data_IF_593010795768
#
_entry.id   IF_593010795768
#
_cell.length_a   1.000
_cell.length_b   1.000
_cell.length_c   1.000
_cell.angle_alpha   90.00
_cell.angle_beta   90.00
_cell.angle_gamma   90.00
#
_symmetry.space_group_name_H-M   'P 1'
#
loop_
_entity.id
_entity.type
_entity.pdbx_description
1 polymer ?
#
# COMPACT_ATOMS: atom_id res chain seq x y z
N UNK A 1 6.76 20.27 23.14
CA UNK A 1 7.25 19.91 21.73
C UNK A 1 6.76 19.11 21.32
N UNK A 2 6.22 20.23 19.93
CA UNK A 2 5.62 19.28 18.35
C UNK A 2 6.61 18.99 17.80
N UNK A 3 6.47 17.00 18.05
CA UNK A 3 7.40 16.49 17.42
C UNK A 3 6.12 15.61 15.90
N UNK A 4 4.68 15.71 16.31
CA UNK A 4 3.93 15.61 15.49
C UNK A 4 3.64 15.92 13.81
N UNK A 5 4.58 16.74 13.64
CA UNK A 5 4.28 18.13 12.29
C UNK A 5 4.92 17.36 10.97
N UNK A 6 5.93 16.73 11.22
CA UNK A 6 6.77 16.07 10.06
C UNK A 6 6.45 14.45 10.11
N UNK A 7 5.18 13.82 10.00
CA UNK A 7 4.59 12.74 9.61
C UNK A 7 4.70 12.91 8.30
N UNK A 8 5.44 12.26 7.38
CA UNK A 8 5.74 12.12 6.05
C UNK A 8 4.41 11.46 5.47
N UNK A 9 3.31 11.65 4.64
CA UNK A 9 2.33 11.10 4.02
C UNK A 9 2.23 9.60 3.77
N UNK A 10 1.60 8.85 4.47
CA UNK A 10 1.54 6.98 4.04
C UNK A 10 1.10 7.16 2.60
N UNK A 11 0.68 7.75 1.68
CA UNK A 11 -0.23 7.86 0.85
C UNK A 11 1.04 8.33 -0.57
N UNK A 12 1.73 8.70 0.11
CA UNK A 12 2.44 9.28 -0.92
C UNK A 12 2.32 10.30 -1.98
N UNK A 13 2.02 11.60 -1.54
CA UNK A 13 1.71 12.47 -1.96
C UNK A 13 2.67 14.02 -2.08
N UNK A 14 2.31 14.74 -2.81
CA UNK A 14 3.07 15.92 -2.93
C UNK A 14 2.13 16.68 -1.65
N UNK A 15 2.36 17.48 -0.92
CA UNK A 15 1.93 18.18 0.22
C UNK A 15 0.12 18.49 0.01
N UNK A 16 0.13 18.92 -1.75
CA UNK A 16 -1.07 18.99 -2.61
C UNK A 16 -2.22 18.62 -2.53
N UNK A 17 -1.66 17.07 -2.08
CA UNK A 17 -3.18 16.07 -2.09
C UNK A 17 -3.79 15.90 -0.47
N UNK A 18 -2.94 16.34 0.02
CA UNK A 18 -3.20 15.72 1.46
C UNK A 18 -4.11 16.66 1.85
N UNK A 19 -5.39 15.85 2.88
CA UNK A 19 -6.45 16.48 2.83
C UNK A 19 -7.03 15.58 4.11
N UNK A 20 -7.53 16.74 5.39
CA UNK A 20 -8.14 16.29 6.75
C UNK A 20 -8.99 15.52 6.08
N UNK A 21 -9.73 14.60 7.36
CA UNK A 21 -11.44 14.01 7.75
C UNK A 21 -12.22 15.40 7.26
N UNK A 22 -12.07 16.41 8.02
CA UNK A 22 -12.89 17.49 8.03
C UNK A 22 -13.04 18.03 6.46
N UNK A 23 -11.72 18.20 5.73
CA UNK A 23 -11.76 19.01 4.03
C UNK A 23 -12.98 17.39 3.32
N UNK A 24 -12.43 15.69 3.65
CA UNK A 24 -13.24 15.05 2.87
C UNK A 24 -14.78 14.62 3.17
N UNK A 25 -15.56 15.32 4.28
CA UNK A 25 -16.38 14.79 4.85
C UNK A 25 -17.32 16.64 4.50
N UNK A 26 -16.47 17.53 3.91
CA UNK A 26 -17.46 18.45 3.29
C UNK A 26 -17.33 18.56 1.38
N UNK A 27 -16.57 17.16 0.71
CA UNK A 27 -17.03 17.01 -0.69
C UNK A 27 -18.13 16.51 -0.34
N UNK A 28 -18.67 17.73 -1.77
CA UNK A 28 -20.13 17.01 -1.80
C UNK A 28 -20.54 15.95 -2.32
N UNK A 29 -21.65 15.29 -2.06
CA UNK A 29 -21.94 14.26 -2.29
C UNK A 29 -22.86 13.74 -4.19
N UNK A 30 -22.63 13.64 -4.86
CA UNK A 30 -23.37 13.63 -6.65
C UNK A 30 -24.50 12.62 -6.30
N UNK A 31 -25.50 13.63 -6.49
CA UNK A 31 -26.80 12.55 -7.22
C UNK A 31 -26.65 11.22 -7.44
N UNK A 32 -27.54 10.24 -7.18
CA UNK A 32 -27.31 8.90 -7.94
C UNK A 32 -28.20 8.87 -9.38
N UNK A 33 -27.81 8.13 -9.63
CA UNK A 33 -27.79 8.20 -11.29
C UNK A 33 -28.98 6.81 -12.03
N UNK A 34 -29.44 7.11 -12.84
CA UNK A 34 -30.82 6.30 -13.46
C UNK A 34 -30.67 5.99 -14.66
N UNK A 35 -31.26 4.88 -14.97
CA UNK A 35 -31.17 4.85 -16.49
C UNK A 35 -32.58 5.50 -17.03
N UNK A 36 -32.91 4.92 -18.41
CA UNK A 36 -33.66 5.50 -19.29
C UNK A 36 -35.58 5.32 -18.73
N UNK A 37 -35.01 3.89 -17.95
CA UNK A 37 -36.47 2.97 -17.35
C UNK A 37 -36.50 3.52 -15.46
N UNK A 38 -36.10 4.44 -15.24
CA UNK A 38 -35.66 4.82 -13.94
C UNK A 38 -34.88 3.85 -13.05
N UNK A 39 -34.42 3.09 -14.17
CA UNK A 39 -33.83 2.18 -12.90
C UNK A 39 -32.52 2.50 -12.29
N UNK A 40 -31.85 2.27 -10.89
CA UNK A 40 -30.61 3.15 -10.30
C UNK A 40 -29.44 2.34 -10.82
N UNK A 41 -28.55 2.95 -11.93
CA UNK A 41 -27.00 2.66 -12.56
C UNK A 41 -26.36 2.72 -11.11
N UNK A 42 -26.18 4.03 -10.65
CA UNK A 42 -24.94 4.24 -9.93
C UNK A 42 -26.12 5.48 -8.59
N UNK A 43 -24.98 4.72 -7.20
CA UNK A 43 -25.07 5.36 -6.21
C UNK A 43 -24.02 5.67 -5.57
N UNK A 44 -23.85 6.62 -5.33
CA UNK A 44 -22.06 7.31 -4.65
C UNK A 44 -22.39 6.85 -3.32
N UNK A 45 -21.44 6.41 -2.72
CA UNK A 45 -20.63 5.98 -1.46
C UNK A 45 -20.45 7.39 -0.94
N UNK A 46 -21.08 8.19 -0.06
CA UNK A 46 -20.58 9.27 0.76
C UNK A 46 -18.96 9.07 1.81
N UNK A 47 -17.95 9.66 1.31
CA UNK A 47 -16.60 9.34 1.45
C UNK A 47 -16.71 9.10 3.08
N UNK A 48 -16.98 9.87 3.66
CA UNK A 48 -17.27 10.07 5.10
C UNK A 48 -18.17 8.80 5.74
N UNK A 49 -19.19 7.90 4.94
CA UNK A 49 -19.82 6.48 5.66
C UNK A 49 -18.74 5.40 5.46
N UNK A 50 -18.15 5.49 4.11
CA UNK A 50 -17.27 4.81 3.98
C UNK A 50 -15.94 4.53 4.96
N UNK A 51 -15.65 5.61 5.54
CA UNK A 51 -14.23 5.85 6.24
C UNK A 51 -14.53 5.74 7.79
N UNK A 52 -15.62 5.98 8.03
CA UNK A 52 -16.15 5.19 9.11
C UNK A 52 -16.74 4.21 9.53
N UNK A 53 -17.45 3.73 8.61
CA UNK A 53 -17.54 2.29 7.99
C UNK A 53 -16.55 1.52 8.52
N UNK A 54 -15.50 1.69 7.85
CA UNK A 54 -14.14 1.03 8.05
C UNK A 54 -13.48 0.71 9.25
N UNK A 55 -13.08 2.52 9.62
CA UNK A 55 -12.51 2.54 11.15
C UNK A 55 -13.20 2.01 11.78
N UNK A 56 -14.76 1.85 12.46
CA UNK A 56 -15.32 1.26 13.19
C UNK A 56 -15.82 -0.20 12.94
N UNK A 57 -15.45 -0.94 12.21
CA UNK A 57 -15.20 -2.12 11.65
C UNK A 57 -13.75 -2.53 12.07
N UNK A 58 -12.82 -2.12 11.57
CA UNK A 58 -11.85 -2.55 11.94
C UNK A 58 -11.00 -2.18 13.86
N UNK A 59 -11.63 -1.24 14.32
CA UNK A 59 -11.32 -0.63 15.92
C UNK A 59 -11.58 -1.83 16.43
N UNK A 60 -13.12 -2.14 16.48
CA UNK A 60 -14.02 -3.30 16.98
C UNK A 60 -13.25 -4.95 16.64
N UNK A 61 -12.90 -4.79 16.04
CA UNK A 61 -12.06 -6.28 15.53
C UNK A 61 -10.26 -6.40 16.12
N UNK A 62 -9.97 -5.01 16.33
CA UNK A 62 -8.76 -5.01 16.94
C UNK A 62 -8.41 -4.58 18.43
N UNK A 63 -9.82 -4.07 18.51
CA UNK A 63 -10.06 -3.83 20.18
C UNK A 63 -9.01 -2.38 20.43
N UNK A 64 -8.73 -2.03 19.67
CA UNK A 64 -8.20 -0.29 19.55
C UNK A 64 -8.36 0.35 18.40
N UNK A 65 -7.83 1.78 18.37
CA UNK A 65 -8.62 2.88 17.76
C UNK A 65 -7.00 2.52 16.80
N UNK A 66 -7.32 3.53 15.53
CA UNK A 66 -6.05 3.36 14.50
C UNK A 66 -4.95 5.08 15.30
N UNK A 67 -4.03 4.38 15.03
CA UNK A 67 -2.95 5.54 15.35
C UNK A 67 -2.48 6.38 14.68
N UNK A 68 -2.89 6.77 13.23
CA UNK A 68 -2.71 7.23 12.15
C UNK A 68 -4.07 7.31 11.37
N UNK A 69 -4.03 8.07 10.53
CA UNK A 69 -5.09 8.34 9.77
C UNK A 69 -4.18 9.72 8.38
N UNK A 70 -4.22 8.57 7.35
CA UNK A 70 -4.14 9.65 6.00
C UNK A 70 -5.08 9.71 4.86
N UNK A 71 -5.30 10.59 4.79
CA UNK A 71 -6.25 11.00 3.36
C UNK A 71 -5.51 11.80 2.08
N UNK A 72 -5.76 12.05 0.86
CA UNK A 72 -5.86 12.53 -0.38
C UNK A 72 -6.92 12.66 -1.09
N UNK A 73 -7.31 13.89 -1.57
CA UNK A 73 -8.20 14.04 -2.42
C UNK A 73 -7.89 14.16 -3.77
N UNK A 74 -8.09 13.56 -4.75
CA UNK A 74 -7.86 14.09 -6.39
C UNK A 74 -8.37 14.61 -7.37
N UNK A 75 -8.54 14.89 -8.56
CA UNK A 75 -9.31 14.97 -9.72
C UNK A 75 -10.37 16.02 -8.53
N UNK A 76 -10.21 16.92 -8.39
CA UNK A 76 -11.23 18.14 -7.56
C UNK A 76 -11.95 17.72 -6.34
N UNK A 77 -11.65 16.84 -5.37
CA UNK A 77 -12.56 16.11 -4.61
C UNK A 77 -13.34 15.15 -5.24
N UNK A 78 -13.04 14.73 -6.45
CA UNK A 78 -13.96 13.64 -6.47
C UNK A 78 -13.08 11.75 -7.12
N UNK A 79 -12.12 12.14 -6.51
CA UNK A 79 -11.51 11.15 -5.36
C UNK A 79 -11.02 10.98 -4.55
N UNK A 80 -11.21 10.08 -3.74
CA UNK A 80 -10.44 9.84 -2.54
C UNK A 80 -9.40 8.44 -2.28
N UNK A 81 -8.29 8.93 -1.61
CA UNK A 81 -7.20 7.55 -1.37
C UNK A 81 -7.57 7.93 0.53
N UNK A 82 -7.15 6.78 1.20
CA UNK A 82 -7.07 6.92 2.36
C UNK A 82 -5.95 5.68 2.90
N UNK A 83 -5.25 5.65 3.88
CA UNK A 83 -4.94 5.02 5.05
C UNK A 83 -5.25 5.18 6.15
N UNK A 84 -5.35 3.85 6.91
CA UNK A 84 -5.96 3.99 8.47
C UNK A 84 -4.12 3.26 9.19
N UNK A 85 -4.15 3.00 10.26
CA UNK A 85 -3.08 2.61 10.79
C UNK A 85 -3.27 1.87 12.00
N UNK A 86 -2.96 1.06 12.79
CA UNK A 86 -3.23 0.08 14.19
C UNK A 86 -1.87 -0.04 14.00
N UNK A 87 -1.72 -0.10 15.67
CA UNK A 87 -0.58 -0.71 16.44
C UNK A 87 -0.77 -1.81 16.57
N UNK A 88 -0.35 -2.68 16.59
CA UNK A 88 -0.60 -4.13 17.24
C UNK A 88 0.76 -4.11 18.43
N UNK A 89 0.31 -5.01 19.20
CA UNK A 89 1.14 -5.21 20.51
C UNK A 89 2.36 -5.17 20.39
N UNK A 90 2.00 -6.93 19.63
CA UNK A 90 3.19 -8.02 18.97
C UNK A 90 4.03 -7.40 18.21
N UNK A 91 3.89 -5.54 17.25
CA UNK A 91 4.77 -5.37 16.71
C UNK A 91 5.31 -3.63 17.16
N UNK A 92 6.54 -3.89 17.40
CA UNK A 92 6.98 -2.35 17.66
C UNK A 92 7.51 -1.41 16.43
N UNK A 93 7.30 -1.89 15.90
CA UNK A 93 8.15 -1.01 14.37
C UNK A 93 7.60 -0.50 13.01
N UNK A 94 6.34 -1.58 13.43
CA UNK A 94 5.44 -1.49 11.98
C UNK A 94 3.53 -1.82 12.84
N UNK A 95 2.77 -1.63 11.84
CA UNK A 95 1.37 -1.51 12.18
C UNK A 95 0.85 -2.14 10.89
N UNK A 96 -0.46 -2.58 11.79
CA UNK A 96 -1.45 -2.94 10.30
C UNK A 96 -2.51 -1.82 10.07
N UNK A 97 -2.04 -1.80 8.44
CA UNK A 97 -2.84 -0.60 7.47
C UNK A 97 -3.67 -0.93 6.93
N UNK A 98 -4.97 -0.27 6.42
CA UNK A 98 -6.05 -0.62 6.06
C UNK A 98 -5.68 0.82 4.86
N UNK A 99 -5.45 0.42 3.54
CA UNK A 99 -5.60 1.10 2.72
C UNK A 99 -7.08 1.05 1.71
N UNK A 100 -7.77 2.80 1.74
CA UNK A 100 -8.65 2.44 0.64
C UNK A 100 -8.65 3.51 -0.13
N UNK A 101 -9.58 3.55 -1.43
CA UNK A 101 -10.09 4.66 -2.48
C UNK A 101 -11.47 3.94 -2.88
N UNK A 102 -12.04 5.39 -3.05
CA UNK A 102 -13.21 5.09 -3.66
C UNK A 102 -13.40 6.65 -4.93
N UNK A 103 -14.37 6.90 -5.48
CA UNK A 103 -14.26 8.08 -6.94
C UNK A 103 -15.69 7.81 -6.44
N UNK A 104 -16.07 9.28 -6.75
CA UNK A 104 -18.07 10.02 -7.41
C UNK A 104 -17.83 9.90 -8.76
N UNK A 105 -17.09 9.65 -9.42
CA UNK A 105 -16.66 10.25 -10.95
C UNK A 105 -16.79 8.89 -11.83
N UNK A 106 -17.29 7.83 -10.93
CA UNK A 106 -16.95 6.26 -11.47
C UNK A 106 -15.56 6.23 -12.01
N UNK A 107 -14.39 6.69 -11.52
CA UNK A 107 -13.30 6.32 -12.60
C UNK A 107 -12.57 4.94 -11.94
N UNK A 108 -12.85 4.76 -10.43
CA UNK A 108 -12.47 3.86 -9.66
C UNK A 108 -13.89 3.17 -8.78
N UNK A 109 -13.59 2.14 -8.56
CA UNK A 109 -14.41 1.29 -7.83
C UNK A 109 -14.45 1.77 -6.19
N UNK A 110 -14.80 1.79 -5.47
CA UNK A 110 -14.42 1.43 -4.21
C UNK A 110 -13.89 0.71 -3.92
N UNK A 111 -12.82 0.44 -3.23
CA UNK A 111 -12.03 -0.66 -2.77
C UNK A 111 -10.91 -0.55 -1.26
N UNK A 112 -11.02 -1.10 -0.66
CA UNK A 112 -9.63 -1.72 0.15
C UNK A 112 -8.70 -2.40 0.38
N UNK A 113 -8.35 -2.64 1.70
CA UNK A 113 -6.93 -3.57 1.71
C UNK A 113 -6.50 -3.42 2.84
N UNK A 114 -5.90 -4.72 3.44
CA UNK A 114 -4.71 -4.51 4.76
C UNK A 114 -3.21 -4.96 4.16
N UNK A 115 -2.36 -4.17 4.77
CA UNK A 115 -1.60 -4.31 4.18
C UNK A 115 -0.32 -3.68 5.75
N UNK A 116 0.69 -3.70 5.89
CA UNK A 116 1.74 -3.40 6.61
C UNK A 116 2.56 -1.71 6.34
N UNK A 117 2.19 -0.97 7.57
CA UNK A 117 2.71 0.58 7.60
C UNK A 117 3.91 -0.02 8.68
N UNK A 118 5.59 0.63 8.18
CA UNK A 118 6.58 1.01 8.99
C UNK A 118 6.37 1.97 9.19
N UNK A 119 6.52 2.44 10.73
CA UNK A 119 6.21 3.77 11.26
C UNK A 119 7.54 4.17 11.35
N UNK A 120 8.51 3.88 11.16
CA UNK A 120 9.99 4.74 11.30
C UNK A 120 10.20 5.31 9.86
N UNK A 121 9.92 5.09 8.71
CA UNK A 121 9.95 5.88 7.21
C UNK A 121 8.55 6.11 6.74
N UNK A 122 7.19 5.88 7.47
CA UNK A 122 6.02 6.13 7.15
C UNK A 122 6.00 5.25 6.14
N UNK A 123 6.48 3.76 4.99
CA UNK A 123 6.45 3.17 4.20
C UNK A 123 5.42 2.34 4.57
N UNK A 124 4.32 2.08 3.26
CA UNK A 124 3.46 1.05 3.75
C UNK A 124 3.84 0.05 2.62
N UNK A 125 3.67 -1.12 2.98
CA UNK A 125 3.89 -2.71 2.18
C UNK A 125 2.14 -3.23 2.13
N UNK A 126 1.86 -3.00 1.16
CA UNK A 126 0.69 -3.82 0.57
C UNK A 126 0.74 -5.30 -0.21
N UNK A 127 -0.03 -6.29 0.54
CA UNK A 127 -0.03 -7.36 -0.48
C UNK A 127 -1.20 -7.29 -1.16
N UNK A 128 -0.64 -8.10 -2.69
CA UNK A 128 -2.59 -7.86 -3.70
C UNK A 128 -2.94 -8.79 -3.71
N UNK A 129 -2.66 -10.12 -2.85
CA UNK A 129 -3.06 -11.61 -3.01
C UNK A 129 -4.34 -11.40 -2.17
N UNK A 130 -5.14 -11.35 -2.68
CA UNK A 130 -7.14 -11.33 -2.39
C UNK A 130 -7.52 -10.37 -1.00
N UNK A 131 -6.64 -9.60 -0.89
CA UNK A 131 -6.30 -8.34 0.04
C UNK A 131 -7.46 -7.38 -0.22
N UNK A 132 -7.57 -6.81 -1.81
CA UNK A 132 -7.77 -5.77 -2.24
C UNK A 132 -9.47 -6.34 -2.93
N UNK A 133 -10.34 -5.47 -1.70
CA UNK A 133 -11.66 -6.23 -2.22
C UNK A 133 -12.58 -4.88 -3.05
N UNK A 134 -13.13 -4.85 -3.49
CA UNK A 134 -14.21 -3.78 -4.18
C UNK A 134 -15.25 -4.04 -4.38
N UNK A 135 -16.36 -2.80 -4.80
CA UNK A 135 -17.77 -2.80 -4.52
C UNK A 135 -18.02 -1.96 -5.80
N UNK A 136 -18.89 -2.80 -6.65
CA UNK A 136 -19.60 -1.40 -7.87
C UNK A 136 -20.63 -0.67 -6.94
N UNK A 137 -20.22 0.49 -7.45
CA UNK A 137 -21.37 1.53 -7.02
C UNK A 137 -22.43 1.57 -7.45
N UNK A 138 -23.61 0.33 -7.26
CA UNK A 138 -24.75 0.27 -7.86
C UNK A 138 -25.63 0.41 -6.64
N UNK A 139 -26.92 -0.68 -6.71
CA UNK A 139 -28.02 -0.40 -5.52
C UNK A 139 -27.51 -1.41 -4.23
N UNK A 140 -27.33 -2.45 -4.72
CA UNK A 140 -26.63 -3.40 -2.89
C UNK A 140 -25.10 -2.56 -3.20
N UNK A 141 -24.43 -1.43 -2.94
CA UNK A 141 -22.99 -1.16 -2.82
C UNK A 141 -23.16 -0.94 -1.26
N UNK A 142 -23.73 -0.81 -0.56
CA UNK A 142 -23.80 -0.25 1.14
C UNK A 142 -23.60 -2.09 1.49
N UNK A 143 -24.65 -2.60 1.17
CA UNK A 143 -24.17 -4.28 1.53
C UNK A 143 -23.05 -4.71 1.40
N UNK A 144 -23.02 -5.02 0.33
CA UNK A 144 -21.81 -5.24 -0.08
C UNK A 144 -20.41 -4.97 0.39
N UNK A 145 -20.20 -3.38 0.54
CA UNK A 145 -18.59 -3.00 1.46
C UNK A 145 -19.07 -3.40 2.82
N UNK A 146 -20.09 -3.53 3.42
CA UNK A 146 -20.58 -4.41 4.98
C UNK A 146 -20.20 -5.97 4.88
N UNK A 147 -20.40 -6.42 4.06
CA UNK A 147 -19.95 -7.86 3.89
C UNK A 147 -18.45 -7.98 3.63
N UNK A 148 -17.96 -6.90 2.69
CA UNK A 148 -16.55 -7.31 2.70
C UNK A 148 -15.55 -6.88 3.68
N UNK A 149 -16.00 -5.50 4.31
CA UNK A 149 -15.54 -4.92 5.71
C UNK A 149 -15.37 -6.20 6.65
N UNK A 150 -16.44 -7.11 6.75
CA UNK A 150 -16.42 -7.85 7.38
C UNK A 150 -15.54 -9.04 7.65
N UNK A 151 -15.65 -9.28 6.37
CA UNK A 151 -14.81 -10.53 6.37
C UNK A 151 -13.11 -10.07 6.07
N UNK A 152 -12.73 -8.92 5.44
CA UNK A 152 -11.39 -8.58 6.17
C UNK A 152 -10.89 -8.15 7.19
N UNK A 153 -11.68 -7.65 8.04
CA UNK A 153 -11.51 -7.54 9.30
C UNK A 153 -11.41 -8.54 9.98
N UNK A 154 -12.46 -9.44 10.07
CA UNK A 154 -11.72 -11.13 10.66
C UNK A 154 -10.43 -11.58 10.74
N UNK A 155 -9.91 -11.92 9.17
CA UNK A 155 -8.10 -12.12 8.85
C UNK A 155 -7.31 -10.87 9.20
N UNK A 156 -7.65 -9.87 9.34
CA UNK A 156 -6.53 -8.43 9.12
C UNK A 156 -5.40 -8.97 10.28
N UNK A 157 -5.85 -9.67 10.95
CA UNK A 157 -4.38 -9.86 12.25
C UNK A 157 -3.52 -11.22 11.61
N UNK A 158 -4.59 -12.18 11.05
CA UNK A 158 -4.02 -13.09 10.73
C UNK A 158 -2.74 -13.05 9.21
N UNK A 159 -3.68 -12.12 8.26
CA UNK A 159 -3.15 -11.61 7.19
C UNK A 159 -1.59 -10.69 6.85
N UNK A 160 -1.75 -9.43 8.24
CA UNK A 160 -0.91 -9.03 8.95
C UNK A 160 0.24 -9.83 9.62
N UNK A 161 0.27 -10.49 10.43
CA UNK A 161 0.94 -11.51 10.76
C UNK A 161 1.88 -12.58 9.62
N UNK A 162 1.58 -12.43 8.97
CA UNK A 162 1.67 -13.96 7.58
C UNK A 162 2.74 -12.40 6.76
N UNK A 163 2.24 -11.36 6.29
CA UNK A 163 2.74 -10.30 5.92
C UNK A 163 4.47 -10.16 6.48
N UNK A 164 4.15 -9.72 7.46
CA UNK A 164 5.06 -9.36 8.53
C UNK A 164 6.00 -10.36 8.78
N UNK A 165 6.08 -11.65 8.63
CA UNK A 165 6.76 -12.98 9.09
C UNK A 165 7.57 -12.68 7.10
N UNK A 166 6.72 -13.21 6.27
CA UNK A 166 7.16 -12.90 4.82
C UNK A 166 8.27 -12.14 4.75
N UNK A 167 8.00 -10.38 5.01
CA UNK A 167 8.70 -9.31 5.08
C UNK A 167 10.16 -9.22 5.53
N UNK A 168 9.80 -9.94 6.93
CA UNK A 168 10.65 -10.25 8.10
C UNK A 168 12.03 -11.27 6.59
N UNK A 169 11.67 -11.93 6.27
CA UNK A 169 12.26 -13.25 5.66
C UNK A 169 13.29 -12.55 4.65
N UNK A 170 12.63 -10.71 3.74
CA UNK A 170 13.63 -10.31 2.71
C UNK A 170 14.68 -9.42 3.59
N UNK A 171 15.01 -9.37 5.23
CA UNK A 171 16.40 -8.84 5.56
C UNK A 171 17.41 -10.07 5.18
N UNK A 172 17.37 -10.56 4.83
CA UNK A 172 18.03 -12.03 4.78
C UNK A 172 19.11 -12.29 3.28
N UNK A 173 17.97 -11.81 2.53
CA UNK A 173 18.31 -11.89 1.22
C UNK A 173 19.32 -10.80 1.03
N UNK A 174 20.52 -10.36 0.65
CA UNK A 174 21.47 -9.62 0.42
C UNK A 174 21.35 -9.17 -1.17
N UNK A 175 20.83 -7.76 -1.05
CA UNK A 175 20.76 -7.53 -2.92
C UNK A 175 22.25 -6.17 -2.82
N UNK A 176 23.15 -6.20 -3.73
CA UNK A 176 23.69 -4.95 -3.49
C UNK A 176 23.61 -4.22 -5.41
N UNK A 177 24.19 -3.77 -5.41
CA UNK A 177 23.96 -2.41 -6.69
C UNK A 177 23.29 -3.08 -7.65
N UNK A 178 24.01 -4.12 -8.48
CA UNK A 178 23.78 -5.03 -9.92
C UNK A 178 22.21 -5.51 -9.80
N UNK A 179 22.17 -6.28 -8.93
CA UNK A 179 20.52 -7.05 -8.09
C UNK A 179 19.38 -5.77 -7.97
N UNK A 180 20.11 -4.65 -7.45
CA UNK A 180 19.04 -3.65 -6.82
C UNK A 180 18.80 -2.85 -8.63
N UNK A 181 19.75 -2.73 -9.22
CA UNK A 181 19.30 -2.27 -10.71
C UNK A 181 18.87 -3.11 -11.06
N UNK A 182 18.51 -4.36 -11.29
CA UNK A 182 18.48 -5.65 -11.77
C UNK A 182 16.58 -5.66 -11.56
N UNK A 183 16.63 -5.64 -10.01
CA UNK A 183 15.45 -5.55 -9.37
C UNK A 183 14.65 -4.19 -9.91
N UNK A 184 15.25 -2.92 -10.30
CA UNK A 184 14.40 -1.98 -10.28
C UNK A 184 13.92 -1.86 -12.15
N UNK A 185 14.84 -2.24 -12.62
CA UNK A 185 14.67 -3.21 -14.27
C UNK A 185 13.57 -4.01 -14.53
N UNK A 186 13.60 -5.09 -13.30
CA UNK A 186 12.22 -5.59 -13.79
C UNK A 186 10.94 -5.21 -13.14
N UNK A 187 10.54 -4.38 -12.50
CA UNK A 187 10.04 -3.08 -11.84
C UNK A 187 9.08 -2.60 -12.90
N UNK A 188 10.35 -2.01 -13.67
CA UNK A 188 9.82 -1.11 -14.81
C UNK A 188 9.25 -1.81 -16.02
N UNK A 189 9.89 -3.01 -16.06
CA UNK A 189 9.43 -4.01 -17.46
C UNK A 189 7.95 -4.74 -17.01
N UNK A 190 8.02 -4.74 -15.63
CA UNK A 190 6.43 -5.16 -15.20
C UNK A 190 5.39 -3.55 -15.27
N UNK A 191 6.19 -2.57 -15.36
CA UNK A 191 5.04 -1.24 -15.65
C UNK A 191 4.46 -1.05 -14.08
N UNK A 192 4.98 -1.67 -12.73
CA UNK A 192 5.16 -1.25 -11.67
C UNK A 192 5.66 -0.04 -11.67
N UNK A 193 6.86 0.35 -11.86
CA UNK A 193 7.37 1.65 -11.73
C UNK A 193 7.52 2.32 -13.25
N UNK A 194 7.25 3.68 -13.56
CA UNK A 194 8.22 4.27 -13.93
C UNK A 194 9.39 4.40 -14.32
N UNK A 195 10.28 5.28 -15.68
CA UNK A 195 11.55 5.51 -15.73
C UNK A 195 11.75 6.59 -14.90
N UNK A 196 10.92 7.61 -14.34
CA UNK A 196 11.33 8.81 -13.47
C UNK A 196 11.21 8.13 -12.22
N UNK A 197 10.28 7.30 -11.29
CA UNK A 197 10.39 6.68 -10.31
C UNK A 197 11.45 6.19 -10.06
N UNK A 198 12.19 4.79 -11.17
CA UNK A 198 13.09 3.97 -11.27
C UNK A 198 14.17 4.97 -11.15
N UNK A 199 14.51 6.42 -11.66
CA UNK A 199 15.81 6.93 -10.92
C UNK A 199 15.56 7.66 -9.55
N UNK A 200 14.19 7.83 -9.35
CA UNK A 200 14.05 8.16 -7.77
C UNK A 200 14.51 6.97 -6.71
N UNK A 201 13.98 5.78 -7.43
CA UNK A 201 14.11 4.87 -6.43
C UNK A 201 16.13 4.22 -6.17
N UNK A 202 16.72 4.53 -7.15
CA UNK A 202 18.51 4.66 -6.99
C UNK A 202 18.59 5.30 -6.11
N UNK A 203 17.85 7.30 -6.34
CA UNK A 203 18.66 8.18 -5.47
C UNK A 203 18.88 7.99 -4.06
N UNK A 204 17.12 7.27 -3.36
CA UNK A 204 17.13 6.71 -2.55
C UNK A 204 17.87 5.38 -1.93
N UNK A 205 18.02 4.34 -2.88
CA UNK A 205 18.72 3.03 -2.34
C UNK A 205 20.78 3.89 -1.69
N UNK A 206 21.11 4.98 -2.67
CA UNK A 206 22.36 5.62 -2.32
C UNK A 206 21.95 6.07 -1.04
N UNK A 207 20.92 7.05 -0.47
CA UNK A 207 20.91 8.06 0.48
C UNK A 207 20.57 6.90 2.09
N UNK A 208 20.20 5.97 1.64
CA UNK A 208 20.13 5.25 2.71
C UNK A 208 21.06 4.20 3.09
N UNK A 209 22.11 3.49 1.93
CA UNK A 209 23.37 2.87 2.22
C UNK A 209 24.30 3.99 2.63
N UNK A 210 24.72 5.31 2.59
CA UNK A 210 25.37 5.75 2.98
C UNK A 210 24.77 6.50 3.78
N UNK A 211 23.48 6.39 4.42
CA UNK A 211 23.25 6.89 6.01
C UNK A 211 22.58 8.22 5.86
N UNK A 212 22.58 8.63 4.89
CA UNK A 212 21.80 9.59 4.48
C UNK A 212 20.98 10.24 4.85
N UNK A 213 20.15 8.82 4.64
CA UNK A 213 18.79 8.94 4.46
C UNK A 213 17.88 7.65 5.52
N UNK A 214 17.10 7.48 5.96
CA UNK A 214 16.66 6.18 6.61
C UNK A 214 17.94 5.30 7.00
N UNK A 215 18.70 5.34 8.32
CA UNK A 215 19.93 4.38 8.88
C UNK A 215 19.48 3.15 8.62
N UNK A 216 18.14 2.71 9.90
CA UNK A 216 17.48 1.86 9.70
C UNK A 216 16.99 0.79 8.45
N UNK A 217 17.73 1.45 6.69
CA UNK A 217 17.40 1.10 5.70
C UNK A 217 19.07 0.98 4.97
N UNK A 218 19.89 0.97 5.99
CA UNK A 218 21.40 1.38 5.60
C UNK A 218 21.97 -0.48 5.02
N UNK A 219 20.91 -0.96 5.76
CA UNK A 219 21.95 -2.46 4.94
C UNK A 219 20.86 -3.06 3.65
N UNK A 220 22.25 -3.68 2.57
CA UNK A 220 21.83 -4.20 1.72
C UNK A 220 21.15 -5.47 1.74
N UNK A 221 20.16 -5.23 1.62
CA UNK A 221 19.43 -6.62 1.37
C UNK A 221 18.17 -6.41 0.94
N UNK A 222 16.87 -7.13 0.48
CA UNK A 222 15.56 -6.97 0.07
C UNK A 222 14.99 -6.24 0.35
N UNK A 223 14.65 -5.76 1.78
CA UNK A 223 13.76 -4.82 2.58
C UNK A 223 14.38 -3.88 2.07
N UNK A 224 15.27 -3.43 2.25
CA UNK A 224 16.29 -2.32 1.93
C UNK A 224 15.64 -1.68 0.69
N UNK A 225 16.12 -2.65 -0.32
CA UNK A 225 15.81 -2.41 -1.36
C UNK A 225 14.01 -1.85 -2.18
N UNK A 226 13.03 -2.84 -1.00
CA UNK A 226 12.00 -2.70 -1.35
C UNK A 226 11.24 -1.23 -0.80
N UNK A 227 12.21 -1.00 0.37
CA UNK A 227 11.99 0.48 1.11
C UNK A 227 11.77 1.49 0.22
N UNK A 228 13.57 1.40 -0.73
CA UNK A 228 13.88 2.75 -1.03
C UNK A 228 12.70 2.51 -2.74
N UNK A 229 12.06 1.71 -3.27
CA UNK A 229 11.41 1.45 -4.45
C UNK A 229 9.92 2.26 -3.46
N UNK A 230 9.95 2.25 -2.74
CA UNK A 230 8.58 2.65 -1.90
C UNK A 230 8.32 3.77 -1.56
N UNK A 231 9.30 4.65 -1.18
CA UNK A 231 9.75 5.85 -0.57
C UNK A 231 10.10 6.82 -1.81
N UNK A 232 10.37 6.15 -3.13
CA UNK A 232 10.24 7.03 -4.38
C UNK A 232 8.91 7.07 -5.10
N UNK A 233 7.72 5.64 -4.43
CA UNK A 233 6.62 5.75 -5.09
C UNK A 233 5.41 6.81 -4.46
N UNK A 234 5.75 6.63 -3.27
CA UNK A 234 5.47 8.18 -2.38
C UNK A 234 5.26 9.79 -3.09
N UNK A 235 6.18 9.93 -4.04
CA UNK A 235 6.78 10.68 -4.81
C UNK A 235 5.51 10.84 -5.69
N UNK A 236 4.73 9.82 -6.26
CA UNK A 236 3.95 9.68 -7.76
C UNK A 236 2.42 10.13 -6.63
N UNK A 237 1.32 10.92 -7.44
CA UNK A 237 0.12 10.97 -7.54
C UNK A 237 -0.84 9.60 -6.58
N UNK A 238 -1.26 10.53 -5.21
CA UNK A 238 -1.84 8.94 -4.75
C UNK A 238 -2.54 7.63 -5.93
N UNK A 239 -3.13 7.83 -6.89
CA UNK A 239 -3.52 7.07 -7.68
C UNK A 239 -2.63 6.22 -8.45
N UNK A 240 -1.18 6.67 -8.58
CA UNK A 240 0.01 5.63 -9.10
C UNK A 240 0.23 4.92 -8.22
N UNK A 241 1.04 5.87 -6.75
CA UNK A 241 1.13 4.74 -5.62
C UNK A 241 0.17 3.48 -4.92
N UNK A 242 -1.04 4.27 -4.90
CA UNK A 242 -1.69 2.87 -4.72
C UNK A 242 -2.08 1.80 -5.58
N UNK A 243 -2.00 2.12 -6.96
CA UNK A 243 -1.89 1.20 -8.07
C UNK A 243 -0.53 0.31 -7.62
N UNK A 244 0.77 0.90 -7.52
CA UNK A 244 2.07 0.51 -8.17
C UNK A 244 2.51 -0.61 -6.73
N UNK A 245 2.16 -0.40 -5.22
CA UNK A 245 1.98 -1.43 -3.79
C UNK A 245 1.99 -2.49 -4.21
N UNK A 246 1.02 -2.44 -4.86
CA UNK A 246 0.23 -3.68 -4.89
C UNK A 246 1.06 -4.89 -6.01
N UNK A 247 1.74 -4.29 -6.90
CA UNK A 247 2.34 -4.61 -8.12
C UNK A 247 4.05 -4.58 -7.67
N UNK A 248 4.83 -3.75 -6.88
CA UNK A 248 5.66 -4.16 -6.00
C UNK A 248 5.66 -5.08 -5.33
N UNK A 249 4.75 -5.33 -3.93
CA UNK A 249 5.15 -6.48 -3.14
C UNK A 249 5.04 -8.02 -4.11
N UNK A 250 3.96 -7.86 -4.88
CA UNK A 250 4.15 -9.21 -5.81
C UNK A 250 5.64 -9.52 -6.56
N UNK A 251 5.89 -8.39 -7.54
CA UNK A 251 7.02 -8.89 -7.70
C UNK A 251 8.17 -9.29 -7.35
N UNK A 252 8.30 -8.19 -5.71
CA UNK A 252 9.23 -8.82 -4.57
C UNK A 252 9.24 -10.16 -4.05
N UNK A 253 8.07 -10.24 -3.63
CA UNK A 253 7.99 -12.04 -3.46
C UNK A 253 8.12 -13.01 -4.28
N UNK A 254 8.04 -12.79 -5.96
CA UNK A 254 7.99 -13.79 -6.75
C UNK A 254 9.50 -13.46 -6.98
N UNK A 255 10.62 -12.50 -6.56
CA UNK A 255 12.23 -12.48 -6.66
C UNK A 255 12.57 -13.14 -5.42
N UNK A 256 11.98 -12.99 -4.20
CA UNK A 256 12.14 -13.65 -2.76
C UNK A 256 12.03 -14.79 -3.32
N UNK A 257 10.98 -15.49 -3.16
CA UNK A 257 10.39 -17.12 -3.74
C UNK A 257 11.58 -18.02 -4.81
N UNK A 258 11.98 -17.17 -5.88
CA UNK A 258 12.86 -17.34 -7.42
C UNK A 258 14.15 -17.70 -6.66
N UNK A 259 14.55 -16.95 -5.62
CA UNK A 259 15.99 -16.55 -4.51
C UNK A 259 16.49 -17.96 -4.33
N UNK A 260 15.35 -18.97 -4.28
CA UNK A 260 15.45 -20.52 -3.47
C UNK A 260 16.25 -20.74 -2.14
N UNK A 261 15.30 -20.69 -1.01
CA UNK A 261 15.62 -21.20 0.06
C UNK A 261 15.97 -22.48 -0.56
N UNK A 262 17.68 -22.80 -0.31
CA UNK A 262 17.95 -24.17 -0.48
C UNK A 262 18.55 -24.55 0.80
N UNK A 263 17.59 -24.93 1.35
CA UNK A 263 17.91 -25.54 2.89
C UNK A 263 19.10 -26.87 2.64
N UNK A 264 20.10 -25.90 3.40
CA UNK A 264 21.37 -26.37 3.74
C UNK A 264 22.62 -25.88 3.33
N UNK A 265 22.46 -24.63 2.74
CA UNK A 265 24.02 -24.47 2.16
C UNK A 265 24.46 -22.55 2.86
N UNK A 266 25.34 -22.90 3.53
CA UNK A 266 25.84 -21.60 4.36
C UNK A 266 26.15 -20.49 3.19
N UNK A 267 25.96 -20.86 1.79
CA UNK A 267 26.29 -19.60 1.14
C UNK A 267 24.90 -18.64 1.31
N UNK A 268 25.12 -17.23 1.21
CA UNK A 268 24.18 -16.43 1.04
C UNK A 268 23.58 -16.60 -0.38
N UNK A 269 22.05 -16.67 -0.72
CA UNK A 269 21.58 -17.24 -1.57
C UNK A 269 21.82 -15.84 -2.95
N UNK A 270 22.51 -16.46 -4.05
CA UNK A 270 22.59 -15.02 -4.99
C UNK A 270 21.17 -15.33 -5.76
N UNK A 271 20.96 -14.20 -6.12
CA UNK A 271 19.51 -13.82 -6.31
C UNK A 271 19.61 -14.44 -8.19
N UNK A 272 18.82 -15.51 -8.23
CA UNK A 272 18.76 -16.49 -9.83
C UNK A 272 17.75 -15.21 -10.35
N UNK A 273 17.95 -13.89 -11.05
CA UNK A 273 17.72 -12.79 -12.11
C UNK A 273 17.21 -13.76 -12.95
N UNK A 274 17.39 -14.64 -13.81
CA UNK A 274 17.21 -15.50 -14.69
C UNK A 274 15.72 -16.28 -14.31
N UNK A 275 16.07 -16.97 -13.30
CA UNK A 275 14.79 -17.95 -12.69
C UNK A 275 13.67 -16.50 -12.15
N UNK A 276 14.18 -15.84 -11.67
CA UNK A 276 12.75 -14.70 -11.13
C UNK A 276 12.06 -14.08 -12.64
N UNK A 277 13.04 -13.99 -13.62
CA UNK A 277 12.47 -13.76 -14.93
C UNK A 277 11.64 -14.60 -15.41
N UNK A 278 12.02 -15.78 -15.24
CA UNK A 278 10.75 -16.99 -15.62
C UNK A 278 9.53 -16.83 -14.93
N UNK A 279 9.66 -17.35 -13.62
CA UNK A 279 8.07 -16.99 -12.67
C UNK A 279 7.21 -15.92 -13.42
N UNK A 280 8.38 -14.76 -13.76
CA UNK A 280 7.37 -13.02 -13.64
C UNK A 280 6.75 -13.55 -14.89
N UNK A 281 6.94 -14.39 -16.27
CA UNK A 281 6.47 -14.08 -17.94
C UNK A 281 5.09 -15.28 -17.67
N UNK A 282 5.32 -16.03 -16.92
CA UNK A 282 4.32 -16.89 -16.54
C UNK A 282 2.43 -16.48 -15.95
#
# INVERSE_FOLDING_TARGET
SNRHQDQVCLIGAKDSYHSTYSQVCEVAVPDARFNDKDQLTYQPVPFATLLDGLRDSFSAALDCEPVAEDYALSNQGQELYGMMTWRLPESEHSGLALALRSSYNSSIAPAFGVGEAVFVCANGSFSVDGMIKSARQTTNVMETLRELTRDVSSTAISDFRAMAEETAGWRDVAVKDDLFYAYCGLLFGRKVISSQLFSTAIKYWNACRDGSLHREHATENLWSAYQAVTAAMQRSGPRDSFRGYGGLHHVTRAVFNSGGCVEGSSQIPSLDVEAAMRVATN
#
